data_IF_086865686523
#
_entry.id   IF_086865686523
#
_cell.length_a   1.000
_cell.length_b   1.000
_cell.length_c   1.000
_cell.angle_alpha   90.00
_cell.angle_beta   90.00
_cell.angle_gamma   90.00
#
_symmetry.space_group_name_H-M   'P 1'
#
loop_
_entity.id
_entity.type
_entity.pdbx_description
1 polymer ?
#
# COMPACT_ATOMS: atom_id res chain seq x y z
N UNK A 1 -17.12 -14.64 -11.74
CA UNK A 1 -16.51 -13.53 -11.72
C UNK A 1 -17.04 -12.42 -12.59
N UNK A 2 -16.88 -11.14 -11.96
CA UNK A 2 -17.78 -10.13 -12.82
C UNK A 2 -16.50 -9.30 -13.33
N UNK A 3 -16.50 -8.63 -14.61
CA UNK A 3 -15.56 -8.09 -14.79
C UNK A 3 -15.67 -6.57 -15.07
N UNK A 4 -16.74 -6.21 -14.02
CA UNK A 4 -17.29 -4.48 -14.08
C UNK A 4 -17.33 -4.61 -12.44
N UNK A 5 -17.15 -3.19 -12.08
CA UNK A 5 -17.51 -3.16 -10.66
C UNK A 5 -19.57 -2.84 -10.98
N UNK A 6 -19.98 -3.36 -9.48
CA UNK A 6 -21.06 -3.16 -9.30
C UNK A 6 -21.45 -1.36 -9.39
N UNK A 7 -22.72 -1.10 -9.09
CA UNK A 7 -23.40 0.24 -9.34
C UNK A 7 -22.84 0.69 -7.97
N UNK A 8 -23.07 -0.34 -6.84
CA UNK A 8 -22.64 0.16 -5.19
C UNK A 8 -21.22 0.59 -5.46
N UNK A 9 -20.16 -0.02 -5.94
CA UNK A 9 -18.71 -0.09 -6.12
C UNK A 9 -18.30 1.29 -6.88
N UNK A 10 -19.01 1.43 -8.05
CA UNK A 10 -18.77 2.68 -8.83
C UNK A 10 -19.18 4.04 -7.75
N UNK A 11 -20.79 3.83 -7.25
CA UNK A 11 -21.29 5.13 -6.69
C UNK A 11 -20.14 5.51 -5.17
N UNK A 12 -19.46 4.06 -4.64
CA UNK A 12 -18.53 4.13 -3.55
C UNK A 12 -17.02 5.34 -4.56
N UNK A 13 -16.40 4.47 -5.18
CA UNK A 13 -15.46 4.97 -5.78
C UNK A 13 -15.36 6.40 -6.04
N UNK A 14 -16.69 6.53 -6.78
CA UNK A 14 -16.99 8.34 -6.97
C UNK A 14 -16.89 9.15 -6.20
N UNK A 15 -17.54 8.66 -4.71
CA UNK A 15 -17.75 9.50 -3.99
C UNK A 15 -16.70 9.95 -3.01
N UNK A 16 -16.06 8.51 -2.81
CA UNK A 16 -14.44 8.89 -2.08
C UNK A 16 -13.69 9.46 -3.44
N UNK A 17 -14.10 9.47 -4.77
CA UNK A 17 -12.90 10.55 -5.29
C UNK A 17 -13.66 11.82 -5.35
N UNK A 18 -14.74 12.52 -5.18
CA UNK A 18 -15.24 13.52 -4.95
C UNK A 18 -14.49 13.93 -3.64
N UNK A 19 -15.20 13.56 -2.92
CA UNK A 19 -14.34 13.85 -1.70
C UNK A 19 -13.37 13.68 -0.93
N UNK A 20 -11.96 13.32 -1.59
CA UNK A 20 -10.56 13.64 -1.53
C UNK A 20 -10.43 14.58 -2.90
N UNK A 21 -11.18 14.63 -3.62
CA UNK A 21 -10.91 16.32 -4.88
C UNK A 21 -11.05 17.02 -3.92
N UNK A 22 -11.95 17.50 -3.16
CA UNK A 22 -12.30 18.62 -2.18
C UNK A 22 -11.10 18.48 -0.70
N UNK A 23 -10.61 17.64 -0.07
CA UNK A 23 -10.32 17.74 1.00
C UNK A 23 -9.09 17.08 0.86
N UNK A 24 -7.99 16.54 -0.08
CA UNK A 24 -6.64 16.04 -0.33
C UNK A 24 -6.06 16.59 -1.64
N UNK A 25 -6.69 17.85 -2.22
CA UNK A 25 -6.00 18.98 -2.74
C UNK A 25 -4.41 18.92 -2.75
N UNK A 26 -3.66 18.82 -3.96
CA UNK A 26 -2.20 18.77 -4.03
C UNK A 26 -1.36 19.77 -3.82
N UNK A 27 -2.09 20.87 -3.33
CA UNK A 27 -1.62 22.10 -2.42
C UNK A 27 -1.69 21.41 -0.83
N UNK A 28 -3.15 21.45 -0.73
CA UNK A 28 -3.29 20.70 0.90
C UNK A 28 -1.88 19.50 1.25
N UNK A 29 -2.46 18.65 0.61
CA UNK A 29 -1.42 17.40 0.29
C UNK A 29 0.30 17.81 0.96
N UNK A 30 0.88 19.29 -0.22
CA UNK A 30 2.07 19.52 -0.05
C UNK A 30 2.26 20.30 1.30
N UNK A 31 1.27 20.68 2.07
CA UNK A 31 1.16 21.57 3.33
C UNK A 31 1.03 20.78 4.29
N UNK A 32 0.98 19.18 4.29
CA UNK A 32 0.90 18.42 5.76
C UNK A 32 2.36 18.12 5.08
N UNK A 33 3.08 17.52 4.05
CA UNK A 33 4.04 17.14 3.77
C UNK A 33 5.24 17.48 4.30
N UNK A 34 5.39 19.32 4.22
CA UNK A 34 6.08 20.26 4.71
C UNK A 34 6.50 20.43 6.19
N UNK A 35 5.07 20.69 6.49
CA UNK A 35 5.39 20.28 8.20
C UNK A 35 5.56 19.25 8.65
N UNK A 36 5.35 17.90 7.96
CA UNK A 36 5.31 16.62 8.52
C UNK A 36 4.27 16.36 9.21
N UNK A 37 3.56 16.66 8.92
CA UNK A 37 1.92 16.30 9.44
C UNK A 37 1.14 15.33 8.58
N UNK A 38 1.66 13.99 9.55
CA UNK A 38 0.88 12.11 8.78
C UNK A 38 -0.40 12.31 9.44
N UNK A 39 -0.59 13.10 10.46
CA UNK A 39 -1.98 13.01 11.04
C UNK A 39 -3.02 13.98 10.76
N UNK A 40 -2.81 14.81 10.49
CA UNK A 40 -4.32 15.91 9.92
C UNK A 40 -5.55 14.67 8.55
N UNK A 41 -4.64 13.87 8.07
CA UNK A 41 -5.03 13.25 6.93
C UNK A 41 -5.87 11.92 6.98
N UNK A 42 -5.84 11.28 8.63
CA UNK A 42 -6.28 10.28 9.08
C UNK A 42 -7.16 10.87 9.90
N UNK A 43 -7.05 11.91 10.85
CA UNK A 43 -8.48 12.27 11.02
C UNK A 43 -9.45 12.86 10.39
N UNK A 44 -9.43 13.42 9.53
CA UNK A 44 -9.99 13.92 8.13
C UNK A 44 -11.13 12.47 7.37
N UNK A 45 -10.30 11.00 7.37
CA UNK A 45 -10.86 10.07 6.92
C UNK A 45 -11.26 8.76 7.59
N UNK A 46 -11.16 9.43 9.46
CA UNK A 46 -11.64 8.42 10.41
C UNK A 46 -13.16 9.39 10.17
N UNK A 47 -12.76 10.97 10.59
CA UNK A 47 -13.98 11.60 11.26
C UNK A 47 -15.30 11.18 9.79
N UNK A 48 -15.07 10.99 8.94
CA UNK A 48 -15.99 10.87 7.40
C UNK A 48 -16.24 9.14 7.39
N UNK A 49 -15.73 8.41 8.06
CA UNK A 49 -16.44 7.24 8.05
C UNK A 49 -15.41 6.46 7.80
N UNK A 50 -14.95 7.00 6.29
CA UNK A 50 -13.77 5.94 5.15
C UNK A 50 -12.84 4.71 5.66
N UNK A 51 -12.38 4.57 7.03
CA UNK A 51 -11.83 4.22 8.11
C UNK A 51 -12.27 2.56 7.84
N UNK A 52 -13.63 2.62 7.64
CA UNK A 52 -14.31 1.18 8.00
C UNK A 52 -14.93 0.94 6.71
N UNK A 53 -14.41 1.09 5.92
CA UNK A 53 -15.06 0.76 4.30
C UNK A 53 -13.92 -0.57 3.95
N UNK A 54 -14.32 -1.86 3.30
CA UNK A 54 -13.88 -2.85 3.47
C UNK A 54 -13.58 -3.78 4.53
N UNK A 55 -13.87 -3.23 5.79
CA UNK A 55 -13.92 -3.88 7.16
C UNK A 55 -15.21 -4.46 7.52
N UNK A 56 -15.55 -5.55 8.15
CA UNK A 56 -16.71 -6.12 8.57
C UNK A 56 -17.40 -5.42 9.46
N UNK A 57 -18.79 -5.69 9.40
CA UNK A 57 -19.67 -4.60 10.12
C UNK A 57 -19.53 -4.84 12.20
N UNK A 58 -19.40 -6.07 12.35
CA UNK A 58 -18.96 -6.68 13.90
C UNK A 58 -17.93 -6.11 14.22
N UNK A 59 -16.68 -5.39 13.75
CA UNK A 59 -15.45 -5.04 14.11
C UNK A 59 -16.07 -3.13 13.74
N UNK A 60 -16.51 -2.71 13.53
CA UNK A 60 -17.04 -1.12 13.79
C UNK A 60 -16.98 -0.78 11.93
N UNK A 61 -16.56 -1.44 11.23
CA UNK A 61 -16.61 -1.66 9.87
C UNK A 61 -18.07 -0.84 8.73
N UNK A 62 -17.98 -1.20 7.80
CA UNK A 62 -18.78 -0.53 6.66
C UNK A 62 -19.28 -2.00 5.60
N UNK A 63 -18.62 -3.03 5.89
CA UNK A 63 -18.56 -4.26 5.33
C UNK A 63 -17.78 -3.48 4.08
N UNK A 64 -18.14 -4.90 2.97
CA UNK A 64 -17.57 -5.05 1.59
C UNK A 64 -16.00 -5.98 2.13
N UNK A 65 -14.80 -6.12 1.55
CA UNK A 65 -14.06 -6.89 1.38
C UNK A 65 -12.82 -6.16 0.47
N UNK A 66 -11.50 -6.82 0.26
CA UNK A 66 -10.21 -6.92 0.02
C UNK A 66 -10.20 -5.89 -1.67
N UNK A 67 -11.53 -6.33 -1.95
CA UNK A 67 -11.88 -5.14 -3.57
C UNK A 67 -12.31 -3.51 -3.16
N UNK A 68 -13.27 -3.60 -1.87
CA UNK A 68 -13.51 -2.37 -1.67
C UNK A 68 -12.04 -1.40 -0.62
N UNK A 69 -10.94 -2.24 -0.17
CA UNK A 69 -9.82 -1.89 0.34
C UNK A 69 -8.99 -1.24 -1.31
N UNK A 70 -9.15 -2.32 -2.18
CA UNK A 70 -8.21 -2.08 -2.72
C UNK A 70 -8.92 -0.69 -4.06
N UNK A 71 -10.52 -0.53 -4.10
CA UNK A 71 -10.92 0.53 -4.53
C UNK A 71 -10.03 1.93 -3.94
N UNK A 72 -10.15 1.79 -2.67
CA UNK A 72 -10.05 2.88 -1.88
C UNK A 72 -8.05 3.21 -1.48
N UNK A 73 -7.68 2.17 -1.71
CA UNK A 73 -6.29 2.17 -2.15
C UNK A 73 -5.93 3.04 -3.47
N UNK A 74 -6.55 2.75 -4.80
CA UNK A 74 -6.22 3.61 -5.57
C UNK A 74 -6.96 4.92 -5.83
N UNK A 75 -7.73 4.98 -4.66
CA UNK A 75 -8.51 6.57 -5.00
C UNK A 75 -7.35 6.73 -3.79
N UNK A 76 -6.67 6.93 -3.17
CA UNK A 76 -5.85 7.56 -1.70
C UNK A 76 -4.56 7.68 -2.85
N UNK A 77 -4.25 6.41 -3.93
CA UNK A 77 -2.81 6.64 -4.70
C UNK A 77 -3.05 8.05 -5.41
N UNK A 78 -4.10 8.59 -6.45
CA UNK A 78 -4.97 9.22 -7.24
C UNK A 78 -4.42 10.87 -6.52
N UNK A 79 -4.24 11.05 -5.14
CA UNK A 79 -4.10 11.83 -4.27
C UNK A 79 -2.94 12.27 -3.46
N UNK A 80 -2.58 11.00 -3.62
CA UNK A 80 -1.11 10.74 -2.61
C UNK A 80 -0.95 11.30 -1.23
N UNK A 81 -1.85 11.27 -0.32
CA UNK A 81 -1.81 12.21 1.13
C UNK A 81 -0.99 11.05 1.92
N UNK A 82 -1.29 11.60 3.58
CA UNK A 82 -0.50 10.59 4.33
C UNK A 82 -1.30 9.53 4.68
N UNK A 83 -1.07 8.57 4.00
CA UNK A 83 -1.87 7.33 3.98
C UNK A 83 -1.24 5.94 4.81
N UNK A 84 -0.17 6.02 5.58
CA UNK A 84 0.59 4.75 5.94
C UNK A 84 -0.23 4.08 7.07
N UNK A 85 -0.84 4.97 7.98
CA UNK A 85 -1.87 4.13 9.33
C UNK A 85 -2.83 3.48 8.46
N UNK A 86 -3.85 3.96 7.31
CA UNK A 86 -4.70 3.12 6.94
C UNK A 86 -4.32 1.93 6.22
N UNK A 87 -3.49 1.97 5.42
CA UNK A 87 -2.38 0.70 4.67
C UNK A 87 -2.07 -0.17 5.78
N UNK A 88 -1.55 0.50 6.78
CA UNK A 88 -0.97 -0.85 7.76
C UNK A 88 -2.46 -1.24 8.18
N UNK A 89 -3.18 -0.92 8.73
CA UNK A 89 -4.59 -1.51 9.48
C UNK A 89 -5.24 -2.00 8.74
N UNK A 90 -5.47 -1.90 7.39
CA UNK A 90 -6.15 -2.98 6.01
C UNK A 90 -4.88 -4.25 6.03
N UNK A 91 -3.69 -4.28 6.20
CA UNK A 91 -2.81 -5.08 5.97
C UNK A 91 -2.73 -6.11 6.91
N UNK A 92 -3.13 -5.52 8.58
CA UNK A 92 -2.19 -6.20 9.49
C UNK A 92 -3.93 -7.38 9.98
N UNK A 93 -5.09 -6.87 9.48
CA UNK A 93 -6.50 -7.66 10.17
C UNK A 93 -6.01 -9.02 10.16
N UNK A 94 -5.54 -9.64 9.17
CA UNK A 94 -5.46 -11.18 9.39
C UNK A 94 -5.01 -11.86 10.49
N UNK A 95 -3.90 -11.15 11.34
CA UNK A 95 -3.29 -10.96 12.36
C UNK A 95 -4.33 -10.77 13.96
N UNK A 96 -5.64 -9.86 13.54
CA UNK A 96 -6.23 -9.59 14.49
C UNK A 96 -7.82 -10.44 14.52
N UNK A 97 -7.26 -11.61 13.86
CA UNK A 97 -8.56 -12.27 13.92
C UNK A 97 -9.67 -12.40 15.37
N UNK A 98 -8.89 -12.65 16.17
CA UNK A 98 -9.25 -13.29 17.48
C UNK A 98 -9.45 -11.66 18.67
N UNK A 99 -9.33 -10.20 17.72
CA UNK A 99 -8.55 -8.97 18.32
C UNK A 99 -9.60 -8.09 17.85
N UNK A 100 -10.97 -8.43 18.32
CA UNK A 100 -12.18 -7.87 17.29
C UNK A 100 -11.68 -6.37 17.60
N UNK A 101 -11.34 -6.00 18.94
CA UNK A 101 -11.72 -4.49 19.50
C UNK A 101 -10.37 -3.92 18.86
N UNK A 102 -9.20 -4.35 18.58
CA UNK A 102 -8.16 -3.71 17.71
C UNK A 102 -8.47 -2.94 16.63
N UNK A 103 -9.42 -3.81 16.08
CA UNK A 103 -9.92 -3.30 14.51
C UNK A 103 -10.57 -2.30 14.65
N UNK A 104 -11.70 -2.45 15.44
CA UNK A 104 -13.01 -1.53 15.89
C UNK A 104 -11.84 0.04 16.20
N UNK A 105 -11.20 0.14 16.92
CA UNK A 105 -10.27 1.03 17.06
C UNK A 105 -9.94 1.53 16.13
N UNK A 106 -9.04 0.95 15.21
CA UNK A 106 -8.76 1.38 13.48
C UNK A 106 -10.20 1.64 13.01
N UNK A 107 -10.89 1.34 12.65
CA UNK A 107 -12.37 1.78 12.25
C UNK A 107 -12.46 3.24 12.81
N UNK A 108 -13.05 3.61 13.83
CA UNK A 108 -13.70 4.24 14.77
C UNK A 108 -12.69 5.62 15.42
N UNK A 109 -11.42 5.44 15.67
CA UNK A 109 -10.65 6.13 15.95
C UNK A 109 -9.48 6.62 15.44
N UNK A 110 -9.04 5.70 14.26
CA UNK A 110 -7.97 5.32 13.68
C UNK A 110 -6.53 5.58 14.51
N UNK A 111 -6.66 4.40 15.50
CA UNK A 111 -5.43 4.20 16.83
C UNK A 111 -4.82 2.63 15.84
N UNK A 112 -3.28 2.92 15.30
CA UNK A 112 -2.78 1.84 14.36
C UNK A 112 -2.37 0.89 15.20
N UNK A 113 -2.52 -0.29 14.71
CA UNK A 113 -1.86 -1.02 14.95
C UNK A 113 -0.60 -1.86 13.77
N UNK A 114 0.60 -1.48 13.68
CA UNK A 114 1.00 -1.87 12.74
C UNK A 114 1.73 -3.08 12.62
N UNK A 115 1.99 -3.89 11.38
CA UNK A 115 2.85 -4.98 11.14
C UNK A 115 4.21 -4.55 11.38
N UNK A 116 4.98 -5.21 12.27
CA UNK A 116 6.58 -4.84 12.81
C UNK A 116 7.01 -5.54 11.48
N UNK A 117 7.34 -5.50 10.28
CA UNK A 117 7.90 -5.83 9.03
C UNK A 117 8.97 -5.18 8.10
N UNK A 118 10.34 -5.67 7.71
CA UNK A 118 10.84 -4.75 6.80
C UNK A 118 10.01 -4.29 5.97
N UNK A 119 9.86 -2.93 5.27
CA UNK A 119 8.94 -2.62 4.37
C UNK A 119 9.58 -2.71 3.09
N UNK A 120 10.96 -3.00 2.61
CA UNK A 120 11.59 -3.31 1.73
C UNK A 120 11.20 -4.57 1.09
N UNK A 121 10.44 -5.87 1.55
CA UNK A 121 10.37 -6.83 1.94
C UNK A 121 9.06 -7.64 1.89
N UNK A 122 8.55 -8.70 1.00
CA UNK A 122 7.54 -9.85 1.20
C UNK A 122 7.55 -9.98 2.48
N UNK A 123 6.56 -9.56 3.16
CA UNK A 123 6.04 -9.69 4.94
C UNK A 123 6.03 -11.39 4.66
N UNK A 124 6.90 -11.37 5.82
CA UNK A 124 7.63 -12.44 6.45
C UNK A 124 8.05 -12.59 7.70
N UNK A 125 7.69 -14.04 8.76
CA UNK A 125 8.62 -14.23 9.82
C UNK A 125 9.79 -13.72 9.87
N UNK A 126 10.05 -12.78 11.17
CA UNK A 126 11.72 -12.47 11.37
C UNK A 126 12.48 -13.58 12.31
N UNK A 127 13.86 -13.71 11.96
CA UNK A 127 14.74 -14.04 12.53
C UNK A 127 15.68 -12.84 13.51
N UNK A 128 15.51 -11.81 13.22
CA UNK A 128 15.86 -10.77 13.62
C UNK A 128 16.09 -10.55 15.08
N UNK A 129 14.39 -11.05 15.63
CA UNK A 129 13.56 -10.81 16.62
C UNK A 129 14.19 -12.41 17.07
N UNK A 130 14.35 -12.38 18.90
CA UNK A 130 14.35 -13.53 19.30
C UNK A 130 13.55 -12.94 20.71
N UNK A 131 12.65 -14.72 21.39
CA UNK A 131 11.80 -14.47 22.14
C UNK A 131 12.49 -15.37 23.38
N UNK A 132 12.52 -14.62 24.62
CA UNK A 132 12.65 -15.20 26.03
C UNK A 132 11.90 -15.06 27.23
N UNK A 133 11.49 -15.87 27.56
CA UNK A 133 10.31 -15.94 28.19
C UNK A 133 9.66 -14.86 28.24
N UNK A 134 8.65 -15.03 27.18
CA UNK A 134 7.91 -13.66 26.75
C UNK A 134 7.68 -12.53 26.48
N UNK A 135 9.57 -12.21 26.38
CA UNK A 135 9.87 -10.88 25.98
C UNK A 135 10.64 -10.69 24.98
N UNK A 136 10.23 -9.90 24.21
CA UNK A 136 11.01 -9.56 22.83
C UNK A 136 12.33 -9.01 22.88
N UNK A 137 13.21 -9.55 21.94
CA UNK A 137 14.80 -8.79 21.15
C UNK A 137 15.34 -8.84 20.34
N UNK A 138 15.15 -7.84 19.89
CA UNK A 138 16.04 -7.59 18.30
C UNK A 138 15.75 -6.36 17.63
N UNK A 139 15.98 -5.80 16.69
CA UNK A 139 16.10 -4.69 15.69
C UNK A 139 14.85 -4.97 14.50
N UNK A 140 13.76 -4.22 13.98
CA UNK A 140 13.39 -4.71 12.38
C UNK A 140 13.05 -3.30 12.11
N UNK A 141 13.91 -3.46 10.87
CA UNK A 141 14.44 -1.65 10.23
C UNK A 141 13.29 -1.65 9.11
N UNK A 142 13.23 -0.10 9.22
CA UNK A 142 12.24 0.56 8.28
C UNK A 142 10.75 0.04 8.20
N UNK A 143 10.10 -0.26 9.36
CA UNK A 143 8.26 -0.88 9.92
C UNK A 143 7.82 0.55 9.23
N UNK A 144 6.80 0.76 8.33
CA UNK A 144 6.15 1.67 7.75
C UNK A 144 5.01 1.82 8.66
N UNK A 145 4.45 3.48 8.93
CA UNK A 145 3.83 3.62 9.31
C UNK A 145 4.17 3.80 11.28
N UNK A 146 5.60 3.21 11.70
CA UNK A 146 5.94 2.88 12.71
C UNK A 146 5.79 4.25 13.75
N UNK A 147 6.08 5.47 13.51
CA UNK A 147 5.63 6.27 14.23
C UNK A 147 4.51 6.59 14.82
N UNK A 148 3.53 6.07 14.68
CA UNK A 148 2.12 6.63 14.74
C UNK A 148 1.48 5.45 15.34
N UNK A 149 2.30 4.25 15.30
CA UNK A 149 1.55 3.66 15.57
C UNK A 149 1.59 3.07 17.31
N UNK A 150 0.14 2.31 17.72
CA UNK A 150 -0.32 2.14 19.15
C UNK A 150 0.22 0.86 19.55
N UNK A 151 0.57 0.14 18.93
CA UNK A 151 0.45 -1.56 18.96
C UNK A 151 1.55 -2.10 17.52
N UNK A 152 2.35 -3.18 17.88
CA UNK A 152 2.97 -3.79 16.55
C UNK A 152 2.27 -5.52 17.13
N UNK A 153 1.98 -5.50 15.82
CA UNK A 153 2.13 -7.07 15.41
C UNK A 153 3.59 -7.93 14.92
N UNK A 154 3.95 -8.35 15.54
CA UNK A 154 5.79 -8.69 15.51
C UNK A 154 5.69 -10.26 14.84
N UNK A 155 6.00 -10.81 13.75
CA UNK A 155 5.77 -12.09 13.14
C UNK A 155 7.68 -12.43 13.89
N UNK A 156 7.28 -13.45 14.50
CA UNK A 156 9.26 -13.90 14.63
C UNK A 156 9.57 -15.36 13.94
N UNK A 157 10.35 -15.65 13.66
CA UNK A 157 10.76 -17.27 13.43
C UNK A 157 12.34 -17.31 14.33
N UNK A 158 11.84 -18.11 15.25
CA UNK A 158 12.96 -18.59 16.39
C UNK A 158 12.87 -20.28 16.18
N UNK A 159 13.91 -20.65 16.19
CA UNK A 159 14.33 -22.10 16.29
C UNK A 159 13.57 -23.09 15.27
N UNK A 160 12.86 -22.73 13.91
CA UNK A 160 12.28 -23.24 12.98
C UNK A 160 10.70 -22.74 13.47
N UNK A 161 10.56 -22.20 14.95
CA UNK A 161 8.89 -22.06 15.09
C UNK A 161 8.59 -20.66 14.67
N UNK A 162 7.48 -20.34 14.07
CA UNK A 162 6.76 -19.04 13.66
C UNK A 162 5.93 -19.08 14.60
N UNK A 163 5.27 -17.73 15.23
CA UNK A 163 4.88 -16.98 16.40
C UNK A 163 4.32 -15.89 15.56
N UNK A 164 3.03 -15.17 16.36
CA UNK A 164 2.90 -13.54 16.38
C UNK A 164 2.79 -13.00 17.72
N UNK A 165 3.50 -11.88 17.61
CA UNK A 165 3.38 -11.25 19.06
C UNK A 165 2.95 -9.75 18.99
N UNK A 166 1.69 -9.59 19.75
CA UNK A 166 1.50 -8.18 19.87
C UNK A 166 2.33 -7.41 20.96
N UNK A 167 2.82 -6.31 20.71
CA UNK A 167 3.80 -5.59 21.55
C UNK A 167 3.03 -4.03 21.95
N UNK A 168 2.76 -3.62 23.10
CA UNK A 168 2.32 -1.91 23.04
C UNK A 168 3.83 -0.96 22.73
N UNK A 169 3.21 -0.02 22.02
CA UNK A 169 4.10 0.56 21.58
C UNK A 169 4.75 1.23 22.48
N UNK A 170 4.11 2.41 23.74
CA UNK A 170 4.36 2.63 24.82
C UNK A 170 5.20 1.80 25.89
N UNK A 171 5.19 0.63 26.15
CA UNK A 171 6.40 -0.52 26.62
C UNK A 171 7.77 0.34 26.75
N UNK A 172 8.12 -0.15 27.78
CA UNK A 172 9.45 0.33 28.08
C UNK A 172 10.65 -1.06 27.47
N UNK A 173 11.23 -0.47 26.83
CA UNK A 173 12.10 -0.98 25.87
C UNK A 173 12.10 -0.92 24.31
N UNK A 174 10.69 -0.34 24.15
CA UNK A 174 10.55 -0.21 22.49
C UNK A 174 11.26 1.14 21.95
N UNK A 175 12.16 1.18 21.24
CA UNK A 175 12.82 2.37 20.58
C UNK A 175 12.35 2.13 18.95
N UNK A 176 11.97 3.63 18.81
CA UNK A 176 12.01 4.23 17.39
C UNK A 176 12.82 4.97 17.21
N UNK A 177 13.57 4.82 15.84
CA UNK A 177 13.92 5.16 15.42
C UNK A 177 13.42 5.98 13.63
N UNK A 178 13.06 6.82 13.58
CA UNK A 178 12.65 7.68 12.30
C UNK A 178 13.42 7.28 11.09
N UNK A 179 12.70 7.08 10.02
CA UNK A 179 13.69 7.25 8.69
C UNK A 179 12.71 7.88 7.77
N UNK A 180 14.11 8.87 7.30
CA UNK A 180 13.64 9.56 6.10
C UNK A 180 13.38 8.90 5.06
N UNK A 181 12.16 9.16 4.57
CA UNK A 181 11.75 8.82 3.09
C UNK A 181 11.68 9.12 1.60
N UNK A 182 12.35 8.98 0.27
CA UNK A 182 11.73 9.74 -0.51
C UNK A 182 10.45 10.46 -1.06
N UNK A 183 9.94 9.22 -0.38
CA UNK A 183 8.13 9.89 -0.20
C UNK A 183 8.06 10.20 0.76
N UNK A 184 7.53 11.78 1.35
CA UNK A 184 7.39 12.04 2.42
C UNK A 184 5.85 11.78 3.10
N UNK A 185 4.89 11.43 1.48
CA UNK A 185 3.63 10.80 2.45
C UNK A 185 3.69 9.48 3.22
N UNK A 186 4.47 9.22 3.39
CA UNK A 186 4.67 7.42 3.80
C UNK A 186 5.72 8.25 5.34
N UNK A 187 5.46 7.35 5.98
CA UNK A 187 6.46 7.43 7.38
C UNK A 187 6.85 5.98 7.90
N UNK A 188 8.17 6.46 8.22
CA UNK A 188 8.70 4.79 8.43
C UNK A 188 9.79 4.57 9.71
N UNK A 189 9.51 4.11 10.36
CA UNK A 189 11.13 3.62 12.00
C UNK A 189 12.14 2.46 12.15
N UNK A 190 13.17 2.84 12.04
CA UNK A 190 13.37 1.20 12.69
C UNK A 190 12.60 0.84 14.33
N UNK A 191 12.02 -0.31 14.47
CA UNK A 191 11.60 -0.86 16.01
C UNK A 191 13.21 -1.42 16.61
N UNK A 192 13.43 -0.86 17.48
CA UNK A 192 14.07 -1.78 18.37
C UNK A 192 13.04 -2.12 19.71
N UNK A 193 13.37 -3.60 20.01
CA UNK A 193 12.75 -4.54 20.85
C UNK A 193 13.99 -4.72 22.11
N UNK A 194 13.96 -4.20 23.24
CA UNK A 194 15.14 -4.72 24.20
C UNK A 194 14.37 -4.96 25.35
N UNK A 195 13.92 -6.22 25.35
CA UNK A 195 13.05 -7.04 26.79
C UNK A 195 11.56 -6.68 26.66
N UNK A 196 11.19 -6.54 25.88
CA UNK A 196 10.43 -5.42 25.61
C UNK A 196 9.19 -6.94 26.10
N UNK A 197 8.00 -6.80 27.16
CA UNK A 197 6.81 -7.75 27.54
C UNK A 197 6.08 -8.10 26.46
N UNK A 198 5.21 -9.05 25.79
CA UNK A 198 5.02 -9.38 24.17
C UNK A 198 3.30 -10.53 24.82
N UNK A 199 2.47 -10.01 24.33
CA UNK A 199 1.38 -10.97 24.43
C UNK A 199 1.38 -12.01 23.42
N UNK A 200 1.32 -13.51 23.43
CA UNK A 200 1.51 -14.11 22.13
C UNK A 200 0.00 -13.92 21.74
N UNK A 201 -0.36 -13.86 20.18
CA UNK A 201 -1.63 -13.96 19.22
C UNK A 201 -1.51 -15.77 19.01
N UNK A 202 -2.62 -16.09 18.73
CA UNK A 202 -3.18 -17.11 18.93
C UNK A 202 -3.92 -17.59 16.99
N UNK A 203 -2.67 -18.03 16.06
CA UNK A 203 -3.37 -17.98 14.51
C UNK A 203 -2.66 -19.03 14.07
N UNK A 204 -2.81 -19.38 13.00
CA UNK A 204 -2.09 -19.88 11.99
C UNK A 204 -0.94 -19.30 11.34
N UNK A 205 0.52 -19.22 12.13
CA UNK A 205 0.81 -18.22 11.39
C UNK A 205 1.22 -18.11 9.79
N UNK A 206 1.74 -19.55 9.66
CA UNK A 206 1.97 -19.49 8.43
C UNK A 206 0.82 -18.96 7.36
N UNK A 207 -0.19 -19.18 7.45
CA UNK A 207 -1.69 -18.75 6.83
C UNK A 207 -1.77 -17.40 7.21
N UNK A 208 -1.63 -16.95 7.99
CA UNK A 208 -1.78 -15.44 8.53
C UNK A 208 -0.64 -14.38 8.01
N UNK A 209 0.55 -14.87 7.91
CA UNK A 209 1.12 -14.09 6.62
C UNK A 209 0.90 -14.41 5.55
N UNK A 210 0.68 -15.60 5.38
CA UNK A 210 0.37 -15.41 3.57
C UNK A 210 -0.87 -14.44 3.50
N UNK A 211 -1.53 -14.66 4.02
CA UNK A 211 -2.77 -13.51 3.75
C UNK A 211 -2.41 -12.24 4.18
N UNK A 212 -1.44 -12.06 5.09
CA UNK A 212 -1.49 -10.21 5.23
C UNK A 212 -0.59 -10.26 3.86
N UNK A 213 0.88 -10.73 3.37
CA UNK A 213 1.41 -10.36 2.20
C UNK A 213 0.18 -10.59 1.05
N UNK A 214 -0.42 -10.97 0.67
CA UNK A 214 -1.42 -11.10 -0.02
C UNK A 214 -2.70 -9.44 -0.36
N UNK A 215 -2.59 -8.99 0.89
CA UNK A 215 -3.44 -7.79 1.26
C UNK A 215 -2.19 -7.04 1.29
N UNK A 216 -1.30 -6.75 1.10
CA UNK A 216 -0.07 -5.89 1.02
C UNK A 216 0.33 -5.90 -0.53
N UNK A 217 0.39 -7.01 -1.19
CA UNK A 217 0.21 -6.94 -2.48
C UNK A 217 -0.49 -6.30 -3.65
N UNK A 218 -1.78 -6.48 -3.02
CA UNK A 218 -2.96 -5.92 -4.02
C UNK A 218 -3.31 -4.32 -3.81
N UNK A 219 -3.45 -4.50 -2.38
CA UNK A 219 -2.97 -2.70 -2.32
C UNK A 219 -2.34 -2.00 -2.57
N UNK A 220 -0.76 -2.20 -2.50
CA UNK A 220 0.05 -1.67 -2.76
C UNK A 220 -0.02 -1.58 -4.39
N UNK A 221 -0.19 -2.71 -4.63
CA UNK A 221 -0.45 -2.75 -6.78
C UNK A 221 -1.70 -1.86 -6.75
N UNK A 222 -2.75 -1.80 -6.08
CA UNK A 222 -3.61 -0.26 -6.22
C UNK A 222 -3.62 0.72 -6.15
N UNK A 223 -2.75 1.42 -5.44
CA UNK A 223 -2.01 2.40 -4.77
C UNK A 223 -1.14 2.95 -5.95
N UNK A 224 -0.31 2.06 -6.30
CA UNK A 224 0.59 2.47 -7.40
C UNK A 224 -0.47 2.78 -8.96
N UNK A 225 -1.32 1.63 -8.97
CA UNK A 225 -2.13 2.27 -10.42
C UNK A 225 -3.07 3.69 -10.24
N UNK A 226 -3.32 4.15 -8.85
CA UNK A 226 -4.17 4.99 -8.10
C UNK A 226 -2.89 6.41 -8.91
N UNK A 227 -2.02 5.93 -8.58
CA UNK A 227 -0.36 7.31 -8.69
C UNK A 227 -0.71 7.65 -10.05
N UNK A 228 -0.42 6.17 -10.80
CA UNK A 228 -0.11 5.75 -12.05
C UNK A 228 -1.30 6.60 -13.03
N UNK A 229 -2.59 6.52 -12.85
CA UNK A 229 -3.96 7.29 -13.12
C UNK A 229 -3.42 8.78 -13.51
N UNK A 230 -3.05 9.14 -12.44
CA UNK A 230 -3.08 10.67 -12.11
C UNK A 230 -1.65 11.20 -12.50
N UNK A 231 -0.77 10.86 -12.64
CA UNK A 231 0.34 10.84 -13.78
C UNK A 231 0.15 10.96 -15.11
N UNK A 232 -0.52 9.93 -15.25
CA UNK A 232 -1.17 10.46 -17.04
C UNK A 232 -2.09 10.75 -17.49
N UNK A 233 -2.81 11.56 -16.39
CA UNK A 233 -4.05 12.98 -16.33
C UNK A 233 -3.31 13.87 -16.96
N UNK A 234 -2.07 14.06 -15.72
CA UNK A 234 -1.17 15.22 -15.41
C UNK A 234 -0.51 15.34 -16.98
N UNK A 235 -0.05 14.61 -17.67
CA UNK A 235 0.74 14.23 -18.36
C UNK A 235 -0.07 14.57 -19.78
N UNK A 236 -1.01 14.20 -19.79
CA UNK A 236 -2.09 14.61 -21.00
C UNK A 236 -2.41 16.11 -21.39
N UNK A 237 -3.09 16.58 -19.99
CA UNK A 237 -2.94 18.14 -19.59
C UNK A 237 -2.21 19.08 -20.33
N UNK A 238 -0.66 18.71 -19.69
CA UNK A 238 0.14 19.45 -19.53
C UNK A 238 0.84 19.60 -21.38
N UNK A 239 0.27 17.49 -22.25
CA UNK A 239 0.87 17.75 -23.63
C UNK A 239 -0.57 18.71 -24.27
N UNK A 240 -1.74 19.10 -23.83
CA UNK A 240 -2.77 20.15 -24.42
C UNK A 240 -2.08 21.69 -24.52
N UNK A 241 -1.47 21.81 -23.04
CA UNK A 241 -0.97 23.38 -23.04
C UNK A 241 0.02 23.40 -23.46
N UNK A 242 1.30 22.67 -23.39
CA UNK A 242 2.44 23.15 -23.79
C UNK A 242 2.44 23.17 -25.15
N UNK A 243 3.41 24.36 -25.79
CA UNK A 243 3.31 24.38 -27.10
C UNK A 243 5.31 24.56 -27.54
N UNK A 244 5.34 23.71 -28.54
CA UNK A 244 6.62 23.67 -29.26
C UNK A 244 6.47 23.53 -30.44
N UNK A 245 7.40 24.27 -31.37
CA UNK A 245 7.32 24.27 -32.89
C UNK A 245 6.02 24.62 -33.62
N UNK A 246 5.58 25.51 -33.21
CA UNK A 246 4.10 26.23 -33.67
C UNK A 246 3.02 25.74 -33.20
N UNK A 247 2.88 24.48 -32.39
CA UNK A 247 1.45 23.97 -31.91
C UNK A 247 1.72 22.86 -30.35
N UNK A 248 0.61 22.88 -29.94
CA UNK A 248 0.90 21.67 -28.33
C UNK A 248 1.39 20.66 -28.81
N UNK A 249 2.51 19.74 -27.67
CA UNK A 249 3.32 18.95 -28.00
C UNK A 249 2.55 17.72 -28.58
N UNK A 250 1.02 17.47 -28.01
CA UNK A 250 0.21 16.45 -28.23
C UNK A 250 -0.50 16.25 -29.30
N UNK A 251 0.18 16.91 -29.91
CA UNK A 251 0.04 17.10 -31.72
C UNK A 251 1.06 16.12 -32.23
N UNK A 252 2.73 15.73 -31.67
CA UNK A 252 3.23 14.86 -31.94
C UNK A 252 3.06 13.42 -32.28
N UNK A 253 3.63 12.78 -32.88
CA UNK A 253 3.20 11.20 -32.42
C UNK A 253 4.03 10.38 -31.71
N UNK A 254 5.51 11.18 -31.27
CA UNK A 254 5.91 10.12 -29.95
C UNK A 254 5.03 10.86 -28.44
N UNK A 255 4.50 11.68 -28.60
CA UNK A 255 3.96 12.00 -27.45
C UNK A 255 2.58 11.29 -27.27
N UNK A 256 1.82 11.40 -28.35
CA UNK A 256 0.74 10.64 -28.37
C UNK A 256 1.06 9.01 -28.11
N UNK A 257 2.02 8.38 -28.94
CA UNK A 257 2.14 7.05 -28.86
C UNK A 257 2.64 6.87 -26.97
N UNK A 258 3.36 7.45 -26.77
CA UNK A 258 3.56 7.31 -25.05
C UNK A 258 2.63 7.14 -24.31
N UNK A 259 1.45 8.36 -24.79
CA UNK A 259 0.32 8.82 -24.03
C UNK A 259 -0.74 7.88 -23.58
N UNK A 260 -0.42 7.01 -25.22
CA UNK A 260 -1.40 5.70 -25.57
C UNK A 260 -1.06 4.67 -24.88
N UNK A 261 0.06 4.18 -24.51
CA UNK A 261 1.04 3.31 -23.84
C UNK A 261 1.04 3.19 -22.43
N UNK A 262 0.78 4.63 -21.64
CA UNK A 262 0.64 5.11 -20.61
C UNK A 262 -0.97 4.31 -20.65
N UNK A 263 -1.80 4.64 -21.24
CA UNK A 263 -3.32 4.49 -21.00
C UNK A 263 -3.23 2.89 -21.04
N UNK A 264 -2.32 2.30 -21.78
CA UNK A 264 -2.48 0.97 -21.96
C UNK A 264 -2.01 -0.15 -20.31
N UNK A 265 -1.22 0.88 -20.34
CA UNK A 265 -0.60 0.25 -18.56
C UNK A 265 -1.69 0.51 -17.95
N UNK A 266 -2.11 1.23 -17.49
CA UNK A 266 -3.21 1.80 -16.15
C UNK A 266 -5.01 0.82 -17.01
N UNK A 267 -5.09 0.83 -18.11
CA UNK A 267 -6.12 -0.55 -18.04
C UNK A 267 -6.27 -1.90 -17.61
N UNK A 268 -4.42 -2.17 -18.13
CA UNK A 268 -4.53 -3.12 -17.85
C UNK A 268 -4.47 -3.62 -16.42
N UNK A 269 -3.64 -2.92 -15.95
CA UNK A 269 -3.14 -2.49 -14.20
C UNK A 269 -4.60 -2.66 -13.22
N UNK A 270 -5.55 -2.11 -13.57
CA UNK A 270 -7.09 -1.93 -13.25
C UNK A 270 -7.55 -3.47 -13.34
N UNK A 271 -7.49 -4.43 -14.69
CA UNK A 271 -8.28 -5.76 -14.50
C UNK A 271 -7.05 -6.15 -13.72
N UNK A 272 -5.95 -6.36 -13.65
CA UNK A 272 -5.26 -7.43 -12.71
C UNK A 272 -5.12 -6.86 -11.41
N UNK A 273 -5.51 -5.57 -10.63
CA UNK A 273 -5.72 -5.72 -9.12
C UNK A 273 -7.52 -6.24 -9.06
N UNK A 274 -8.09 -5.50 -9.88
CA UNK A 274 -9.28 -6.04 -9.77
C UNK A 274 -9.77 -7.43 -9.26
N UNK A 275 -9.16 -8.16 -10.40
CA UNK A 275 -9.05 -9.81 -10.44
C UNK A 275 -8.66 -10.51 -9.03
N UNK A 276 -7.22 -9.95 -9.00
CA UNK A 276 -6.40 -10.08 -7.90
C UNK A 276 -7.10 -10.07 -6.33
N UNK A 277 -7.78 -8.88 -6.55
CA UNK A 277 -8.81 -8.10 -5.17
C UNK A 277 -9.87 -9.50 -5.02
N UNK A 278 -10.50 -9.58 -5.87
CA UNK A 278 -11.99 -10.63 -6.25
C UNK A 278 -11.09 -11.94 -5.35
N UNK A 279 -10.21 -12.41 -6.39
CA UNK A 279 -10.04 -13.63 -6.02
C UNK A 279 -9.44 -14.37 -4.46
N UNK A 280 -8.81 -12.61 -4.06
CA UNK A 280 -8.34 -13.14 -2.88
C UNK A 280 -9.82 -12.88 -1.36
N UNK A 281 -10.81 -11.99 -2.30
CA UNK A 281 -12.22 -12.36 -1.09
C UNK A 281 -12.59 -13.18 -1.50
N UNK A 282 -12.67 -14.32 -2.05
CA UNK A 282 -13.89 -15.39 -2.30
C UNK A 282 -12.73 -16.38 -2.15
N UNK A 283 -11.76 -16.23 -1.45
CA UNK A 283 -10.83 -17.45 -1.22
C UNK A 283 -10.45 -18.39 -2.16
N UNK A 284 -10.00 -17.96 -3.53
CA UNK A 284 -10.02 -19.24 -4.81
C UNK A 284 -7.98 -19.26 -4.08
N UNK A 285 -8.08 -20.73 -4.68
CA UNK A 285 -6.85 -21.49 -4.57
C UNK A 285 -5.53 -20.71 -5.03
N UNK A 286 -5.27 -20.01 -5.85
CA UNK A 286 -4.46 -19.26 -6.40
C UNK A 286 -4.21 -18.29 -6.05
N UNK A 287 -5.26 -17.60 -5.45
CA UNK A 287 -4.74 -16.10 -4.81
C UNK A 287 -3.97 -14.98 -4.22
N UNK A 288 -2.58 -16.10 -3.54
CA UNK A 288 -1.68 -15.62 -3.56
C UNK A 288 -0.67 -15.35 -4.98
N UNK A 289 -0.84 -16.27 -5.71
CA UNK A 289 -0.15 -16.01 -6.81
C UNK A 289 -0.99 -14.66 -7.87
N UNK A 290 -2.03 -14.43 -7.94
CA UNK A 290 -3.33 -13.53 -8.73
C UNK A 290 -3.00 -12.22 -8.05
N UNK A 291 -2.33 -12.52 -6.42
CA UNK A 291 -1.84 -11.20 -5.61
C UNK A 291 -0.34 -11.06 -5.91
N UNK A 292 0.30 -11.81 -6.13
CA UNK A 292 1.85 -11.72 -6.61
C UNK A 292 2.07 -10.95 -8.01
N UNK A 293 1.34 -11.54 -8.93
CA UNK A 293 1.72 -10.90 -10.42
C UNK A 293 0.92 -9.64 -10.38
N UNK A 294 -0.08 -9.59 -9.35
CA UNK A 294 -0.26 -7.83 -9.55
C UNK A 294 0.45 -7.13 -8.90
N UNK A 295 1.22 -7.51 -7.81
CA UNK A 295 2.32 -6.57 -7.35
C UNK A 295 3.81 -6.40 -8.16
N UNK A 296 3.80 -7.65 -8.46
CA UNK A 296 5.40 -7.52 -9.48
C UNK A 296 4.70 -6.81 -10.82
N UNK A 297 3.38 -7.03 -11.88
CA UNK A 297 3.38 -6.19 -13.20
C UNK A 297 2.85 -5.08 -12.68
N UNK A 298 1.76 -4.73 -11.88
CA UNK A 298 1.46 -3.07 -11.85
C UNK A 298 2.23 -2.19 -11.17
N UNK A 299 2.72 -2.52 -10.10
CA UNK A 299 3.87 -1.58 -9.44
C UNK A 299 5.31 -1.25 -10.81
N UNK A 300 5.62 -2.39 -11.49
CA UNK A 300 6.72 -2.12 -12.10
C UNK A 300 6.19 -1.36 -13.35
N UNK A 301 4.93 -1.87 -13.83
CA UNK A 301 4.59 -0.86 -14.87
C UNK A 301 4.39 0.84 -14.48
N UNK A 302 3.58 0.90 -13.41
CA UNK A 302 3.47 2.14 -13.05
C UNK A 302 4.78 2.79 -12.66
N UNK A 303 5.43 2.15 -12.29
CA UNK A 303 7.11 2.81 -12.03
C UNK A 303 7.71 3.25 -13.27
N UNK A 304 7.42 2.33 -14.22
CA UNK A 304 7.80 2.84 -16.11
C UNK A 304 7.04 4.36 -16.42
N UNK A 305 5.61 3.95 -16.14
CA UNK A 305 4.91 4.80 -16.60
C UNK A 305 5.04 6.57 -16.19
N UNK A 306 5.46 6.67 -14.82
CA UNK A 306 5.80 7.67 -14.26
C UNK A 306 7.53 8.55 -14.80
N UNK A 307 7.76 7.46 -14.94
CA UNK A 307 9.26 7.69 -16.67
C UNK A 307 9.17 8.41 -17.47
N UNK A 308 7.69 7.46 -18.00
CA UNK A 308 7.22 8.54 -19.21
C UNK A 308 6.97 9.92 -18.85
N UNK A 309 5.15 10.18 -18.27
CA UNK A 309 5.36 11.06 -17.61
C UNK A 309 6.09 12.26 -17.22
N UNK A 310 7.08 11.98 -16.49
CA UNK A 310 8.39 12.83 -16.17
C UNK A 310 9.32 13.17 -17.84
N UNK A 311 9.40 12.41 -18.54
CA UNK A 311 9.88 12.64 -19.39
C UNK A 311 8.73 13.94 -20.42
N UNK A 312 7.55 13.76 -20.78
CA UNK A 312 6.86 13.99 -21.09
C UNK A 312 6.67 15.81 -20.64
N UNK A 313 7.22 15.45 -19.45
CA UNK A 313 6.64 17.17 -18.79
C UNK A 313 8.37 17.61 -19.09
N UNK A 314 9.09 17.11 -19.25
CA UNK A 314 10.75 17.53 -19.02
C UNK A 314 11.58 18.34 -17.93
N UNK A 315 12.17 19.30 -18.25
CA UNK A 315 12.23 20.43 -17.08
C UNK A 315 11.13 20.61 -15.56
N UNK A 316 10.29 20.74 -16.24
CA UNK A 316 9.47 20.65 -15.12
C UNK A 316 8.69 20.20 -13.92
N UNK A 317 8.81 19.06 -14.77
CA UNK A 317 8.23 18.07 -13.81
C UNK A 317 9.38 17.28 -12.55
N UNK A 318 10.51 17.71 -13.10
CA UNK A 318 11.63 17.66 -12.18
C UNK A 318 11.56 18.62 -10.57
N UNK A 319 10.91 19.71 -10.57
CA UNK A 319 10.81 21.10 -10.04
C UNK A 319 9.54 20.73 -8.71
N UNK A 320 9.90 20.94 -8.16
CA UNK A 320 8.76 20.91 -7.00
C UNK A 320 7.65 21.60 -6.75
N UNK A 321 7.48 22.87 -7.71
CA UNK A 321 6.54 23.68 -8.22
C UNK A 321 5.07 22.62 -9.03
N UNK A 322 5.97 21.59 -9.65
CA UNK A 322 4.86 20.58 -10.24
C UNK A 322 4.47 19.61 -9.68
N UNK A 323 3.11 19.08 -9.83
CA UNK A 323 2.18 18.32 -8.53
C UNK A 323 3.10 16.74 -9.05
N UNK A 324 3.78 16.26 -10.42
CA UNK A 324 4.32 15.35 -10.74
C UNK A 324 4.73 14.26 -9.66
N UNK A 325 5.95 15.37 -9.33
CA UNK A 325 6.40 15.08 -8.18
C UNK A 325 6.56 13.74 -6.78
N UNK A 326 4.94 14.40 -6.32
CA UNK A 326 3.81 13.06 -5.28
C UNK A 326 3.71 12.33 -5.93
N UNK A 327 3.34 11.88 -7.35
CA UNK A 327 2.88 10.85 -7.48
C UNK A 327 3.97 10.11 -8.21
N UNK A 328 5.02 10.16 -9.02
CA UNK A 328 6.11 9.76 -8.87
C UNK A 328 6.95 9.12 -8.30
N UNK A 329 7.52 10.15 -6.86
CA UNK A 329 8.01 9.04 -5.95
C UNK A 329 7.04 8.05 -5.01
N UNK A 330 6.05 8.38 -5.11
CA UNK A 330 4.97 7.24 -4.70
C UNK A 330 4.94 6.03 -5.70
N UNK A 331 5.04 6.21 -6.50
CA UNK A 331 5.00 5.20 -7.78
C UNK A 331 6.76 4.59 -7.39
N UNK A 332 7.78 5.19 -7.35
CA UNK A 332 8.63 4.82 -7.20
C UNK A 332 9.01 3.98 -5.66
N UNK A 333 7.89 4.59 -4.73
CA UNK A 333 8.37 3.58 -3.24
C UNK A 333 7.37 2.32 -3.46
N UNK A 334 6.03 2.08 -4.02
CA UNK A 334 4.97 1.20 -4.18
C UNK A 334 6.36 -0.01 -5.07
N UNK A 335 6.43 0.45 -5.68
CA UNK A 335 7.68 -0.56 -6.44
C UNK A 335 8.69 -1.43 -5.60
N UNK A 336 8.63 -1.09 -4.37
CA UNK A 336 10.09 -1.79 -3.81
C UNK A 336 8.93 -1.87 -2.50
N UNK A 337 7.57 -1.17 -1.79
CA UNK A 337 7.71 -1.70 -0.95
C UNK A 337 6.35 -2.76 -1.01
N UNK A 338 6.89 -3.69 0.53
CA UNK A 338 6.93 -5.09 0.98
C UNK A 338 7.09 -5.81 -0.84
N UNK A 339 8.59 -5.63 -0.96
CA UNK A 339 9.01 -6.64 -2.03
C UNK A 339 8.64 -6.05 -3.32
N UNK A 340 10.28 -6.50 -3.98
CA UNK A 340 10.45 -5.79 -5.61
C UNK A 340 9.39 -6.60 -6.71
N UNK A 341 9.40 -5.90 -7.87
CA UNK A 341 8.99 -6.75 -8.57
C UNK A 341 9.71 -8.31 -8.87
N UNK A 342 10.84 -8.55 -8.49
CA UNK A 342 11.97 -9.25 -8.86
C UNK A 342 11.40 -10.25 -7.51
N UNK A 343 11.29 -10.19 -6.46
CA UNK A 343 11.00 -10.67 -5.38
C UNK A 343 9.70 -11.43 -5.72
N UNK A 344 8.73 -10.67 -6.08
CA UNK A 344 7.65 -11.04 -6.05
C UNK A 344 7.49 -12.17 -7.50
N UNK A 345 8.40 -12.39 -8.41
CA UNK A 345 8.59 -13.08 -9.79
C UNK A 345 9.11 -14.14 -9.54
N UNK A 346 10.12 -14.57 -8.30
CA UNK A 346 10.96 -15.10 -7.74
C UNK A 346 9.62 -15.94 -7.40
N UNK A 347 8.82 -15.67 -6.55
CA UNK A 347 7.62 -16.47 -5.57
C UNK A 347 6.79 -16.85 -6.37
N UNK A 348 6.60 -16.35 -8.18
CA UNK A 348 5.62 -16.67 -8.87
C UNK A 348 6.13 -18.03 -9.14
N UNK A 349 7.87 -18.09 -9.61
CA UNK A 349 8.41 -18.85 -10.61
C UNK A 349 8.41 -20.42 -9.12
N UNK A 350 8.88 -19.88 -7.78
CA UNK A 350 8.28 -20.89 -7.19
C UNK A 350 6.96 -21.92 -6.88
N UNK A 351 5.86 -21.20 -7.37
CA UNK A 351 4.42 -22.42 -7.98
C UNK A 351 4.75 -22.99 -9.21
N UNK A 352 4.93 -22.54 -9.92
CA UNK A 352 5.33 -22.94 -11.28
C UNK A 352 5.75 -24.47 -11.93
N UNK A 353 5.56 -24.91 -12.23
CA UNK A 353 5.70 -26.28 -12.55
C UNK A 353 6.96 -26.41 -13.77
N UNK A 354 7.99 -25.55 -13.73
CA UNK A 354 8.89 -25.53 -14.36
C UNK A 354 10.03 -26.75 -14.75
N UNK A 355 9.86 -27.43 -13.87
CA UNK A 355 10.80 -29.39 -13.97
C UNK A 355 9.69 -29.87 -14.03
N UNK A 356 10.20 -30.72 -14.70
CA UNK A 356 9.44 -32.42 -14.57
C UNK A 356 9.32 -33.02 -13.35
N UNK A 357 8.16 -33.22 -12.87
CA UNK A 357 8.18 -34.03 -11.81
C UNK A 357 9.01 -35.49 -11.91
N UNK A 358 9.78 -35.36 -10.76
CA UNK A 358 10.84 -36.27 -10.47
C UNK A 358 10.15 -37.55 -10.40
N UNK A 359 10.04 -38.60 -11.30
CA UNK A 359 9.29 -39.93 -11.25
C UNK A 359 9.99 -40.71 -9.89
#
# INVERSE_FOLDING_TARGET
MRWELSEEQELFTTSLREWLGQRAEPATVRGWLDAGDHSSFDRLFVGEGWTGVGFAEEVGGQGGGLLELALTARQLGRVAPPSASWLQSAIVVPALADEPALVQAACESGELTALAVPADRIPAASSSVQIRADRLHGRIPCVLGATRAARFVVPVADGGNLSLWLVDAGEGGVGLHPRSLLDRSRDAADVGLDDVPARRLDADVTATITEIATRAAVLVAADALGAAERMLQLAVDYSKQRQQFGQPIGAFQAVKHTAAQMLVTVESSLSIVCYAAESAGEGLPDRATHAAVAKAQVTGGCAALADSALTLHGAIGYTWEHDLHLFYKRAKLDRVLFGTPAAWNERIADVLPLLPATA
#
